data_IF_615431611311
#
_entry.id   IF_615431611311
#
_cell.length_a   1.000
_cell.length_b   1.000
_cell.length_c   1.000
_cell.angle_alpha   90.00
_cell.angle_beta   90.00
_cell.angle_gamma   90.00
#
_symmetry.space_group_name_H-M   'P 1'
#
loop_
_entity.id
_entity.type
_entity.pdbx_description
1 polymer ?
#
# COMPACT_ATOMS: atom_id res chain seq x y z
N UNK A 1 15.04 30.68 -11.87
CA UNK A 1 13.70 30.56 -12.27
C UNK A 1 14.29 28.79 -12.63
N UNK A 2 13.75 27.70 -11.82
CA UNK A 2 13.52 26.46 -11.85
C UNK A 2 12.27 25.64 -11.41
N UNK A 3 12.00 25.84 -13.15
CA UNK A 3 10.75 25.33 -13.11
C UNK A 3 11.05 23.82 -13.45
N UNK A 4 10.49 23.02 -11.60
CA UNK A 4 10.40 21.47 -12.08
C UNK A 4 9.00 21.69 -12.31
N UNK A 5 9.22 20.92 -13.45
CA UNK A 5 7.61 20.00 -14.68
C UNK A 5 6.95 19.28 -13.02
N UNK A 6 6.56 19.28 -12.48
CA UNK A 6 5.90 17.99 -11.85
C UNK A 6 4.97 17.55 -12.85
N UNK A 7 5.62 16.13 -13.16
CA UNK A 7 4.54 15.49 -14.22
C UNK A 7 3.33 14.91 -12.96
N UNK A 8 2.16 14.88 -14.20
CA UNK A 8 1.06 14.90 -13.51
C UNK A 8 0.92 13.34 -13.09
N UNK A 9 -0.23 13.24 -12.72
CA UNK A 9 -0.22 11.92 -11.70
C UNK A 9 -0.66 10.81 -13.07
N UNK A 10 -1.40 10.95 -14.05
CA UNK A 10 -1.46 10.39 -15.62
C UNK A 10 -0.01 10.12 -16.22
N UNK A 11 0.57 11.01 -16.16
CA UNK A 11 2.23 10.74 -16.69
C UNK A 11 3.16 9.83 -15.84
N UNK A 12 2.98 9.84 -14.61
CA UNK A 12 4.06 8.88 -13.90
C UNK A 12 3.03 7.61 -14.19
N UNK A 13 1.81 7.31 -13.76
CA UNK A 13 0.83 6.08 -14.08
C UNK A 13 1.34 5.89 -15.75
N UNK A 14 1.68 6.31 -16.77
CA UNK A 14 1.74 5.84 -18.00
C UNK A 14 3.15 5.92 -18.12
N UNK A 15 4.50 6.12 -17.50
CA UNK A 15 5.25 5.98 -17.94
C UNK A 15 5.86 4.65 -16.85
N UNK A 16 6.03 4.74 -16.02
CA UNK A 16 6.47 3.66 -15.27
C UNK A 16 6.54 2.36 -15.42
N UNK A 17 5.94 1.97 -16.61
CA UNK A 17 5.84 0.06 -17.30
C UNK A 17 5.78 -0.80 -16.03
N UNK A 18 4.30 -0.11 -15.51
CA UNK A 18 4.17 -1.26 -14.46
C UNK A 18 2.84 -1.80 -15.33
N UNK A 19 3.18 -3.25 -14.07
CA UNK A 19 1.77 -4.02 -14.70
C UNK A 19 0.62 -4.02 -14.39
N UNK A 20 -0.48 -4.07 -15.64
CA UNK A 20 -1.97 -3.38 -15.44
C UNK A 20 -2.72 -4.29 -14.70
N UNK A 21 -3.35 -3.49 -13.12
CA UNK A 21 -3.99 -4.45 -12.26
C UNK A 21 -5.86 -3.83 -11.95
N UNK A 22 -5.97 -3.43 -12.88
CA UNK A 22 -7.15 -3.34 -13.53
C UNK A 22 -7.46 -4.73 -14.03
N UNK A 23 -9.09 -5.14 -13.28
CA UNK A 23 -9.44 -6.43 -13.57
C UNK A 23 -8.76 -6.93 -12.44
N UNK A 24 -7.65 -7.04 -11.78
CA UNK A 24 -7.42 -7.81 -10.85
C UNK A 24 -7.67 -7.79 -9.27
N UNK A 25 -7.63 -8.12 -8.12
CA UNK A 25 -8.32 -8.37 -6.71
C UNK A 25 -6.89 -6.86 -6.36
N UNK A 26 -6.39 -6.39 -6.84
CA UNK A 26 -5.70 -5.59 -6.43
C UNK A 26 -5.42 -4.14 -6.95
N UNK A 27 -4.92 -3.33 -6.58
CA UNK A 27 -4.96 -1.68 -6.87
C UNK A 27 -3.94 -0.43 -6.18
N UNK A 28 -3.03 0.19 -7.11
CA UNK A 28 -2.32 1.13 -6.97
C UNK A 28 -2.81 2.68 -6.46
N UNK A 29 -2.22 2.93 -5.30
CA UNK A 29 -2.77 4.45 -4.77
C UNK A 29 -1.04 5.34 -5.00
N UNK A 30 -1.52 6.15 -5.69
CA UNK A 30 0.07 6.94 -5.77
C UNK A 30 -0.10 7.85 -4.88
N UNK A 31 1.13 8.16 -4.05
CA UNK A 31 1.55 8.71 -2.80
C UNK A 31 2.46 9.62 -2.98
N UNK A 32 2.33 10.43 -4.48
CA UNK A 32 3.45 11.17 -4.62
C UNK A 32 2.77 11.72 -6.21
N UNK A 33 3.55 13.41 -6.06
CA UNK A 33 3.30 13.74 -7.43
C UNK A 33 4.63 13.86 -8.36
N UNK A 34 5.63 13.87 -7.70
CA UNK A 34 7.14 14.24 -7.74
C UNK A 34 8.09 12.79 -8.13
N UNK A 35 7.91 11.84 -7.36
CA UNK A 35 8.22 10.90 -6.98
C UNK A 35 7.67 9.34 -7.25
N UNK A 36 7.86 8.27 -8.13
CA UNK A 36 7.12 7.18 -8.67
C UNK A 36 6.64 6.17 -7.05
N UNK A 37 6.60 7.02 -6.26
CA UNK A 37 5.79 5.75 -5.08
C UNK A 37 4.71 6.26 -4.90
N UNK A 38 4.15 4.63 -5.16
CA UNK A 38 2.51 4.12 -4.92
C UNK A 38 2.50 3.07 -4.01
N UNK A 39 1.08 2.89 -3.66
CA UNK A 39 1.22 1.90 -2.60
C UNK A 39 -0.15 0.72 -3.27
N UNK A 40 0.57 -0.78 -3.01
CA UNK A 40 -0.43 -2.14 -3.13
C UNK A 40 -1.51 -2.23 -2.19
N UNK A 41 -2.63 -2.22 -2.74
CA UNK A 41 -3.86 -2.72 -1.97
C UNK A 41 -4.61 -3.25 -2.59
N UNK A 42 -5.88 -4.06 -1.68
CA UNK A 42 -7.05 -4.48 -1.95
C UNK A 42 -7.66 -4.05 -2.89
N UNK A 43 -8.25 -4.42 -3.64
CA UNK A 43 -9.77 -3.66 -4.52
C UNK A 43 -10.58 -2.95 -3.62
N UNK A 44 -11.04 -4.07 -2.51
CA UNK A 44 -12.44 -3.58 -2.30
C UNK A 44 -11.98 -2.35 -1.15
N UNK A 45 -11.08 -1.61 -1.18
CA UNK A 45 -10.01 -0.88 0.29
C UNK A 45 -10.06 0.49 -0.87
N UNK A 46 -9.43 0.08 -2.57
CA UNK A 46 -9.46 1.29 -3.12
C UNK A 46 -10.43 2.60 -3.19
N UNK A 47 -11.51 2.41 -2.86
CA UNK A 47 -12.61 3.06 -3.62
C UNK A 47 -12.44 4.54 -2.05
N UNK A 48 -12.32 3.86 -0.60
CA UNK A 48 -12.40 4.86 0.22
C UNK A 48 -11.36 5.65 0.42
N UNK A 49 -10.10 4.50 0.09
CA UNK A 49 -8.74 4.93 0.37
C UNK A 49 -8.21 5.94 -0.65
N UNK A 50 -9.02 6.01 -1.31
CA UNK A 50 -8.77 6.97 -2.54
C UNK A 50 -9.24 8.30 -2.72
N UNK A 51 -10.26 8.52 -1.77
CA UNK A 51 -10.77 9.93 -1.61
C UNK A 51 -10.00 10.48 -0.49
N UNK A 52 -8.69 9.86 -0.22
CA UNK A 52 -8.11 10.63 1.21
C UNK A 52 -6.50 10.85 0.55
N UNK A 53 -6.27 12.15 1.16
CA UNK A 53 -4.95 12.62 0.44
C UNK A 53 -3.89 12.32 1.45
N UNK A 54 -3.21 11.08 1.02
CA UNK A 54 -1.89 10.71 1.39
C UNK A 54 -0.25 11.22 1.29
N UNK A 55 0.25 11.07 2.27
CA UNK A 55 1.90 11.65 1.85
C UNK A 55 2.97 10.38 2.39
N UNK A 56 4.35 10.27 1.67
CA UNK A 56 4.97 9.68 2.40
C UNK A 56 5.90 9.35 3.50
N UNK A 57 5.71 8.95 4.34
CA UNK A 57 7.16 8.38 5.90
C UNK A 57 8.00 7.86 5.31
N UNK A 58 9.15 8.12 5.96
CA UNK A 58 10.06 7.73 5.37
C UNK A 58 10.29 7.35 7.01
N UNK A 59 10.67 5.71 7.28
CA UNK A 59 10.97 5.50 8.81
C UNK A 59 12.79 5.41 9.11
N UNK A 60 13.08 4.67 7.61
CA UNK A 60 14.16 4.40 7.52
C UNK A 60 14.89 4.90 6.10
N UNK A 61 16.10 4.07 5.42
CA UNK A 61 16.99 4.30 4.44
C UNK A 61 16.24 3.59 3.67
N UNK A 62 15.92 2.61 3.52
CA UNK A 62 15.10 1.47 2.80
C UNK A 62 14.13 1.34 2.36
N UNK A 63 13.88 1.51 0.45
CA UNK A 63 12.61 1.54 0.21
C UNK A 63 11.15 0.67 0.54
N UNK A 64 11.38 -0.07 1.18
CA UNK A 64 10.74 -0.65 1.99
C UNK A 64 10.24 -0.39 3.31
N UNK A 65 10.50 0.82 3.90
CA UNK A 65 10.33 1.52 4.88
C UNK A 65 9.93 2.71 4.65
N UNK A 66 9.20 2.80 4.37
CA UNK A 66 7.73 3.70 3.58
C UNK A 66 6.43 3.98 3.90
N UNK A 67 5.94 4.56 4.73
CA UNK A 67 4.23 4.42 4.95
C UNK A 67 3.59 5.52 3.84
N UNK A 68 2.39 5.12 3.74
CA UNK A 68 1.13 5.40 3.15
C UNK A 68 0.80 6.50 4.65
N UNK A 69 1.01 7.72 4.98
CA UNK A 69 0.11 8.38 6.38
C UNK A 69 -0.74 9.84 5.63
N UNK A 70 -1.45 9.87 6.90
CA UNK A 70 -2.33 10.92 6.68
C UNK A 70 -2.27 11.64 8.16
N UNK A 71 -2.29 12.88 8.43
CA UNK A 71 -2.86 13.70 9.50
C UNK A 71 -4.60 13.79 9.66
N UNK A 72 -4.98 13.39 10.71
CA UNK A 72 -5.80 13.41 11.12
C UNK A 72 -6.23 14.59 12.16
N UNK A 73 -7.78 15.80 12.09
CA UNK A 73 -7.76 16.70 12.73
C UNK A 73 -6.71 17.81 13.18
N UNK A 74 -7.39 18.88 14.22
CA UNK A 74 -6.91 19.92 14.09
C UNK A 74 -5.67 19.43 15.51
N UNK A 75 -5.42 18.15 15.70
CA UNK A 75 -4.61 17.56 17.01
C UNK A 75 -3.57 17.35 16.07
N UNK A 76 -2.89 17.33 14.71
CA UNK A 76 -2.33 16.72 14.03
C UNK A 76 -2.04 15.09 14.46
N UNK A 77 -2.92 14.65 14.60
CA UNK A 77 -2.92 12.92 14.89
C UNK A 77 -2.02 12.17 14.09
N UNK A 78 -1.10 11.63 13.58
CA UNK A 78 -0.94 10.97 12.21
C UNK A 78 -1.89 9.82 12.15
N UNK A 79 -2.54 9.34 10.89
CA UNK A 79 -2.97 7.65 10.79
C UNK A 79 -2.05 7.31 9.94
N UNK A 80 -1.84 5.98 9.88
CA UNK A 80 -1.20 5.43 8.49
C UNK A 80 -1.80 4.34 7.99
N UNK A 81 -2.27 4.41 6.56
CA UNK A 81 -2.89 3.58 5.98
C UNK A 81 -2.94 2.26 6.43
N UNK A 82 -2.52 1.25 6.52
CA UNK A 82 -2.52 -0.19 7.09
C UNK A 82 -3.29 -0.52 7.99
N UNK A 83 -2.89 0.56 9.35
CA UNK A 83 -4.07 0.99 10.46
C UNK A 83 -5.31 1.15 10.40
N UNK A 84 -5.34 1.77 9.34
CA UNK A 84 -6.80 2.46 9.26
C UNK A 84 -7.58 0.87 8.16
N UNK A 85 -6.71 0.56 7.41
CA UNK A 85 -7.41 -0.64 6.62
C UNK A 85 -7.80 -1.96 7.80
N UNK A 86 -6.82 -2.09 8.67
CA UNK A 86 -7.30 -3.68 9.51
C UNK A 86 -7.77 -2.86 10.64
N UNK A 87 -8.17 -1.72 11.10
CA UNK A 87 -10.10 -1.28 11.90
C UNK A 87 -10.81 -1.54 11.51
N UNK A 88 -10.53 -1.14 9.99
CA UNK A 88 -11.97 -1.11 9.32
C UNK A 88 -12.27 -2.49 8.94
N UNK A 89 -11.29 -3.35 8.17
CA UNK A 89 -11.31 -5.21 8.07
C UNK A 89 -12.00 -5.92 9.55
N UNK A 90 -11.04 -5.56 10.53
CA UNK A 90 -10.98 -6.60 11.86
C UNK A 90 -11.75 -5.21 12.76
N UNK A 91 -12.71 -4.76 13.30
CA UNK A 91 -12.84 -3.96 14.61
C UNK A 91 -12.55 -4.36 16.00
N UNK A 92 -11.97 -3.63 16.72
CA UNK A 92 -11.37 -4.35 17.95
C UNK A 92 -11.36 -2.92 19.25
N UNK A 93 -11.51 -3.62 20.44
CA UNK A 93 -12.19 -2.46 21.34
C UNK A 93 -11.32 -1.47 21.30
N UNK A 94 -11.01 -0.44 21.85
CA UNK A 94 -9.72 0.88 22.41
C UNK A 94 -8.54 0.10 23.07
N UNK A 95 -8.98 -0.96 24.20
CA UNK A 95 -8.12 -1.37 24.92
C UNK A 95 -7.23 -2.43 24.01
N UNK A 96 -7.53 -3.43 23.31
CA UNK A 96 -7.00 -3.82 22.23
C UNK A 96 -6.36 -3.28 21.22
N UNK A 97 -6.69 -2.19 20.78
CA UNK A 97 -6.01 -1.27 19.71
C UNK A 97 -4.81 -0.10 20.72
N UNK A 98 -4.75 -0.31 21.76
CA UNK A 98 -3.85 0.60 22.46
C UNK A 98 -2.35 -0.34 22.57
N UNK A 99 -2.60 -1.81 22.70
CA UNK A 99 -1.78 -2.60 23.12
C UNK A 99 -0.71 -3.55 21.81
N UNK A 100 -1.80 -3.49 20.51
CA UNK A 100 -1.53 -3.83 19.36
C UNK A 100 -1.10 -2.93 17.59
N UNK A 101 -0.33 -3.32 17.18
CA UNK A 101 0.10 -2.71 16.04
C UNK A 101 -0.01 -3.73 14.93
N UNK A 102 -0.09 -2.54 14.05
CA UNK A 102 -0.61 -3.57 12.87
C UNK A 102 1.03 -3.51 12.11
N UNK A 103 1.45 -5.09 11.77
CA UNK A 103 2.74 -5.50 10.97
C UNK A 103 2.85 -6.03 9.72
N UNK A 104 3.45 -5.88 9.08
CA UNK A 104 3.56 -6.10 7.63
C UNK A 104 4.55 -7.69 7.55
N UNK A 105 3.78 -8.92 7.25
CA UNK A 105 4.06 -9.97 7.45
C UNK A 105 5.64 -10.50 6.25
N UNK A 106 5.69 -9.86 4.60
CA UNK A 106 6.71 -9.50 4.41
C UNK A 106 7.21 -8.52 4.51
N UNK A 107 7.05 -7.47 5.29
CA UNK A 107 8.42 -6.65 5.61
C UNK A 107 8.31 -5.24 4.78
N UNK A 108 7.20 -5.41 3.68
CA UNK A 108 7.53 -4.21 2.73
C UNK A 108 6.23 -3.29 3.40
N UNK A 109 6.50 -2.31 3.87
CA UNK A 109 5.35 -1.14 4.21
C UNK A 109 4.16 -0.72 3.28
N UNK A 110 4.73 -0.34 1.81
CA UNK A 110 3.86 -0.11 1.01
C UNK A 110 2.90 -0.85 0.47
N UNK A 111 3.12 -2.89 1.07
CA UNK A 111 2.18 -3.50 0.78
C UNK A 111 0.97 -3.62 1.89
N UNK A 112 -0.33 -2.92 1.82
CA UNK A 112 -1.08 -2.44 2.51
C UNK A 112 -2.14 -3.76 2.30
N UNK A 113 -1.74 -4.80 1.33
CA UNK A 113 -3.31 -5.41 1.26
C UNK A 113 -3.50 -5.96 2.41
N UNK A 114 -4.92 -6.53 2.65
CA UNK A 114 -5.30 -7.08 3.90
C UNK A 114 -4.76 -8.27 4.35
N UNK A 115 -3.93 -9.29 3.51
CA UNK A 115 -3.33 -10.25 3.32
C UNK A 115 -1.98 -10.69 3.93
N UNK A 116 -1.29 -9.59 3.76
CA UNK A 116 0.17 -8.90 4.28
C UNK A 116 -0.12 -8.18 5.33
N UNK A 117 -1.08 -7.97 6.07
CA UNK A 117 -1.29 -7.37 7.82
C UNK A 117 -1.44 -8.51 8.92
N UNK A 118 -1.23 -7.66 10.13
CA UNK A 118 -1.31 -9.09 10.92
C UNK A 118 -1.40 -7.68 12.18
N UNK A 119 -2.35 -8.19 13.20
CA UNK A 119 -2.05 -7.37 14.64
C UNK A 119 -0.94 -8.15 15.31
N UNK A 120 -0.32 -7.40 16.22
CA UNK A 120 1.34 -7.67 16.53
C UNK A 120 1.17 -7.03 17.98
N UNK A 121 1.57 -7.60 18.93
CA UNK A 121 1.97 -6.73 20.22
C UNK A 121 3.36 -6.30 19.81
N UNK A 122 3.75 -5.53 20.83
CA UNK A 122 4.92 -5.15 20.77
C UNK A 122 6.19 -5.87 20.66
N UNK A 123 6.24 -7.26 21.46
CA UNK A 123 6.90 -7.83 21.58
C UNK A 123 6.99 -8.73 19.95
N UNK A 124 6.11 -9.33 19.49
CA UNK A 124 5.52 -9.84 18.57
C UNK A 124 6.29 -9.34 17.39
N UNK A 125 5.55 -8.16 16.88
CA UNK A 125 6.71 -7.35 15.71
C UNK A 125 8.35 -6.83 16.17
N UNK A 126 8.48 -7.09 17.27
CA UNK A 126 9.79 -7.25 17.47
C UNK A 126 10.60 -8.22 17.01
N UNK A 127 9.83 -9.66 17.17
CA UNK A 127 10.40 -10.70 16.98
C UNK A 127 10.72 -10.57 15.68
N UNK A 128 9.02 -10.37 14.44
CA UNK A 128 9.05 -10.38 13.64
C UNK A 128 9.96 -9.76 12.35
N UNK A 129 10.81 -8.85 13.16
CA UNK A 129 11.93 -7.79 12.39
C UNK A 129 12.38 -8.97 11.85
N UNK A 130 12.41 -8.13 9.64
CA UNK A 130 13.42 -9.06 8.87
C UNK A 130 14.77 -8.56 8.80
N UNK A 131 15.48 -9.43 8.16
CA UNK A 131 17.10 -9.19 7.97
C UNK A 131 16.42 -7.54 6.88
N UNK A 132 17.74 -6.88 7.43
CA UNK A 132 17.63 -5.67 6.75
C UNK A 132 17.76 -5.58 5.07
N UNK A 133 16.94 -5.71 4.30
CA UNK A 133 17.03 -5.51 2.97
C UNK A 133 16.55 -6.67 2.34
N UNK A 134 15.91 -7.61 3.10
CA UNK A 134 15.29 -9.06 2.49
C UNK A 134 13.74 -8.66 2.22
N UNK A 135 13.15 -7.46 2.21
CA UNK A 135 11.90 -7.41 1.81
C UNK A 135 11.81 -7.02 0.80
N UNK A 136 10.74 -8.13 -0.19
CA UNK A 136 10.72 -7.90 -1.36
C UNK A 136 10.18 -6.24 -2.12
N UNK A 137 10.70 -6.10 -2.79
CA UNK A 137 10.17 -5.06 -3.92
C UNK A 137 8.54 -4.93 -4.27
N UNK A 138 8.11 -3.31 -4.76
CA UNK A 138 6.21 -3.81 -5.20
C UNK A 138 6.15 -4.38 -5.81
N UNK A 139 7.01 -3.88 -7.07
CA UNK A 139 7.16 -5.07 -8.35
C UNK A 139 7.21 -6.28 -8.16
N UNK A 140 8.23 -6.86 -7.60
CA UNK A 140 8.32 -8.62 -7.42
C UNK A 140 6.51 -9.14 -7.40
N UNK A 141 6.22 -8.20 -5.73
CA UNK A 141 5.21 -9.22 -5.19
C UNK A 141 4.04 -9.02 -6.33
N UNK A 142 3.63 -7.69 -6.86
CA UNK A 142 3.09 -7.57 -8.31
C UNK A 142 3.02 -8.76 -8.98
N UNK A 143 4.21 -8.97 -9.76
CA UNK A 143 4.55 -10.10 -10.32
C UNK A 143 4.36 -11.39 -10.38
N UNK A 144 4.48 -11.58 -9.14
CA UNK A 144 3.94 -12.96 -7.98
C UNK A 144 2.56 -13.49 -8.22
N UNK A 145 1.73 -12.23 -7.80
CA UNK A 145 0.44 -12.03 -7.83
C UNK A 145 -0.34 -11.79 -8.90
N UNK A 146 -0.04 -11.47 -9.76
CA UNK A 146 -0.51 -11.49 -11.22
C UNK A 146 0.16 -13.14 -11.88
N UNK A 147 1.24 -13.75 -11.63
CA UNK A 147 1.28 -14.61 -12.04
C UNK A 147 0.31 -15.74 -11.24
N UNK A 148 0.23 -15.67 -10.11
CA UNK A 148 -1.02 -16.74 -9.10
C UNK A 148 -2.31 -16.63 -9.92
N UNK A 149 -2.60 -15.75 -10.59
CA UNK A 149 -3.94 -15.16 -10.71
C UNK A 149 -4.50 -16.85 -11.89
N UNK A 150 -5.76 -16.96 -11.62
CA UNK A 150 -6.28 -17.87 -12.93
C UNK A 150 -6.44 -17.21 -14.33
N UNK A 151 -6.09 -18.07 -15.53
CA UNK A 151 -5.91 -17.21 -16.74
C UNK A 151 -7.12 -16.40 -16.94
N UNK A 152 -7.55 -14.93 -17.16
CA UNK A 152 -8.26 -14.10 -17.57
C UNK A 152 -9.59 -14.92 -18.98
N UNK A 153 -10.37 -15.33 -19.10
CA UNK A 153 -11.15 -15.55 -19.64
C UNK A 153 -10.91 -14.36 -21.23
N UNK A 154 -10.47 -15.51 -22.16
CA UNK A 154 -10.50 -14.37 -23.44
C UNK A 154 -12.00 -13.21 -23.63
N UNK A 155 -11.59 -12.51 -23.43
CA UNK A 155 -12.66 -11.51 -24.23
C UNK A 155 -12.74 -11.89 -25.61
N UNK A 156 -13.87 -13.10 -25.56
CA UNK A 156 -14.40 -13.21 -27.06
C UNK A 156 -15.39 -11.92 -27.23
N UNK A 157 -14.51 -11.40 -28.84
CA UNK A 157 -15.37 -10.27 -29.05
C UNK A 157 -17.02 -10.72 -29.62
N UNK A 158 -18.27 -10.27 -28.69
CA UNK A 158 -19.20 -11.26 -29.21
C UNK A 158 -19.84 -10.19 -30.68
N UNK A 159 -20.14 -10.31 -31.86
CA UNK A 159 -20.35 -10.36 -32.99
C UNK A 159 -21.74 -9.70 -32.64
N UNK A 160 -21.42 -8.20 -32.65
CA UNK A 160 -23.10 -7.13 -32.75
C UNK A 160 -23.99 -7.85 -34.26
#
# INVERSE_FOLDING_TARGET
MHGCFAKTREELEASADLVDLTGTPWRRIWLSAREPIWTLVDAVDYAWLSEKIWNVWHAGRGDWMRYAKRNVDVSRATVRMHREIMVLAEPRDEAYLRSHFVDHINGQTLDNRRANLRWATKQENAANRRRRGSAPSLEDIVRELVAGLPPQPQLEEIPF
#
